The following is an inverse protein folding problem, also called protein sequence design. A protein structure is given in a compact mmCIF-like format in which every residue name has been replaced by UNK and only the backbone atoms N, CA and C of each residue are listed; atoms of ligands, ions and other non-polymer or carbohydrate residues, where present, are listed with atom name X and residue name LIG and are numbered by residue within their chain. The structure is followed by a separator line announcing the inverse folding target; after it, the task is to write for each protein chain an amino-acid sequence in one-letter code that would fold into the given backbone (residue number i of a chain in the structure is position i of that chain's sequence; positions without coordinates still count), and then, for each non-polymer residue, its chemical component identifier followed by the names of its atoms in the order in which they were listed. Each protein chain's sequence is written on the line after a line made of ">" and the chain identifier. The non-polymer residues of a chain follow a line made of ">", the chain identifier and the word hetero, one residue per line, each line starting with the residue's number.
data_IF_599735338423
#
_entry.id   IF_599735338423
#
_cell.length_a   1.000
_cell.length_b   1.000
_cell.length_c   1.000
_cell.angle_alpha   90.00
_cell.angle_beta   90.00
_cell.angle_gamma   90.00
#
_symmetry.space_group_name_H-M   'P 1'
#
loop_
_entity.id
_entity.type
_entity.pdbx_description
1 polymer ?
#
# COMPACT_ATOMS: atom_id res chain seq x y z
N UNK A 1 -36.08 11.16 -9.85
CA UNK A 1 -35.03 12.71 -9.62
C UNK A 1 -34.28 12.29 -11.33
N UNK A 2 -34.62 13.53 -11.66
CA UNK A 2 -33.84 13.41 -13.23
C UNK A 2 -32.79 14.14 -13.09
N UNK A 3 -31.71 13.98 -13.33
CA UNK A 3 -30.10 14.39 -12.65
C UNK A 3 -29.95 15.64 -14.25
N UNK A 4 -30.15 16.59 -13.79
CA UNK A 4 -29.71 18.10 -14.74
C UNK A 4 -28.24 17.56 -15.16
N UNK A 5 -28.09 17.27 -16.35
CA UNK A 5 -26.69 17.82 -17.13
C UNK A 5 -27.07 19.04 -17.17
N UNK A 6 -26.27 19.96 -16.51
CA UNK A 6 -25.81 21.43 -16.98
C UNK A 6 -24.44 21.71 -17.47
N UNK A 7 -25.04 22.09 -18.84
CA UNK A 7 -23.80 22.26 -19.44
C UNK A 7 -22.61 23.36 -19.19
N UNK A 8 -23.01 24.11 -17.63
CA UNK A 8 -22.39 25.32 -17.81
C UNK A 8 -20.80 24.90 -17.02
N UNK A 9 -20.61 23.81 -16.50
CA UNK A 9 -19.64 23.49 -16.23
C UNK A 9 -18.94 22.46 -16.93
N UNK A 10 -17.87 23.04 -17.65
CA UNK A 10 -16.78 22.27 -18.54
C UNK A 10 -16.52 21.03 -17.38
N UNK A 11 -15.75 20.25 -18.43
CA UNK A 11 -15.02 19.08 -17.40
C UNK A 11 -13.92 19.76 -16.63
N UNK A 12 -14.13 20.47 -16.07
CA UNK A 12 -12.75 20.83 -15.11
C UNK A 12 -12.24 20.15 -14.02
N UNK A 13 -11.43 19.66 -14.37
CA UNK A 13 -10.61 18.87 -13.20
C UNK A 13 -10.38 18.90 -12.15
N UNK A 14 -11.35 18.90 -11.42
CA UNK A 14 -10.51 19.52 -10.46
C UNK A 14 -9.65 18.51 -9.57
N UNK A 15 -8.51 19.67 -9.20
CA UNK A 15 -7.15 18.83 -8.40
C UNK A 15 -6.76 19.08 -7.18
N UNK A 16 -6.34 17.78 -6.23
CA UNK A 16 -6.43 17.48 -5.16
C UNK A 16 -5.09 17.39 -4.60
N UNK A 17 -4.30 17.52 -3.25
CA UNK A 17 -3.20 17.39 -3.69
C UNK A 17 -3.35 15.52 -2.80
N UNK A 18 -3.87 14.92 -2.19
CA UNK A 18 -3.99 14.14 -1.74
C UNK A 18 -5.20 13.07 -1.23
N UNK A 19 -5.16 11.85 -1.78
CA UNK A 19 -6.17 11.41 -1.06
C UNK A 19 -5.31 10.10 -0.12
N UNK A 20 -5.99 9.34 1.30
CA UNK A 20 -5.97 8.61 1.93
C UNK A 20 -7.12 7.75 2.32
N UNK A 21 -7.46 6.41 1.77
CA UNK A 21 -8.07 5.17 2.51
C UNK A 21 -7.84 4.98 3.35
N UNK A 22 -8.23 4.12 4.67
CA UNK A 22 -8.07 3.62 5.98
C UNK A 22 -8.87 2.54 5.66
N UNK A 23 -8.71 1.44 5.44
CA UNK A 23 -9.67 0.18 5.63
C UNK A 23 -9.75 -0.68 6.87
N UNK A 24 -10.70 -1.02 7.42
CA UNK A 24 -11.08 -1.65 8.33
C UNK A 24 -10.88 -3.60 8.47
N UNK A 25 -11.36 -3.32 7.26
CA UNK A 25 -11.25 -4.64 6.55
C UNK A 25 -10.36 -4.79 4.77
N UNK A 26 -10.11 -5.85 4.47
CA UNK A 26 -9.76 -5.66 2.58
C UNK A 26 -10.21 -5.74 2.51
N UNK A 27 -10.90 -4.82 1.32
CA UNK A 27 -12.16 -5.39 0.44
C UNK A 27 -11.15 -4.41 -1.21
N UNK A 28 -10.82 -4.91 -2.35
CA UNK A 28 -10.48 -4.67 -3.09
C UNK A 28 -11.79 -4.04 -4.26
N UNK A 29 -12.73 -4.44 -3.99
CA UNK A 29 -13.87 -4.02 -5.32
C UNK A 29 -14.26 -2.97 -4.52
N UNK A 30 -14.35 -2.32 -3.27
CA UNK A 30 -14.11 -1.27 -2.36
C UNK A 30 -13.14 -0.42 -2.82
N UNK A 31 -11.92 -0.69 -3.53
CA UNK A 31 -10.65 0.18 -3.52
C UNK A 31 -11.19 -0.01 -5.90
N UNK A 32 -11.50 -0.62 -6.24
CA UNK A 32 -11.76 -0.27 -7.23
C UNK A 32 -12.67 0.37 -7.81
N UNK A 33 -14.15 0.29 -7.03
CA UNK A 33 -14.72 1.87 -7.37
C UNK A 33 -14.39 3.00 -6.56
N UNK A 34 -14.00 3.27 -5.78
CA UNK A 34 -12.90 4.26 -5.27
C UNK A 34 -12.19 4.86 -6.44
N UNK A 35 -11.58 4.07 -7.13
CA UNK A 35 -10.58 5.13 -8.30
C UNK A 35 -11.91 4.91 -9.66
N UNK A 36 -12.28 4.27 -9.92
CA UNK A 36 -13.57 4.19 -11.14
C UNK A 36 -14.48 5.77 -10.47
N UNK A 37 -14.57 5.91 -9.63
CA UNK A 37 -15.41 7.24 -8.56
C UNK A 37 -14.35 8.40 -9.27
N UNK A 38 -13.23 8.53 -9.02
CA UNK A 38 -12.57 9.83 -9.12
C UNK A 38 -12.41 9.77 -10.25
N UNK A 39 -12.20 8.79 -11.10
CA UNK A 39 -11.93 9.55 -12.89
C UNK A 39 -13.72 9.58 -13.43
N UNK A 40 -14.68 9.07 -13.02
CA UNK A 40 -16.30 9.65 -13.40
C UNK A 40 -16.60 11.19 -12.85
N UNK A 41 -15.83 11.34 -11.91
CA UNK A 41 -16.10 12.91 -11.22
C UNK A 41 -14.97 13.57 -11.76
N UNK A 42 -13.64 13.46 -12.64
CA UNK A 42 -13.09 14.28 -12.80
C UNK A 42 -12.41 14.88 -12.27
N UNK A 43 -12.28 14.19 -10.87
CA UNK A 43 -11.02 14.51 -9.35
C UNK A 43 -9.78 13.55 -10.14
N UNK A 44 -8.47 14.47 -9.76
CA UNK A 44 -7.00 14.11 -9.97
C UNK A 44 -6.47 14.76 -8.40
N UNK A 45 -6.43 13.54 -7.77
CA UNK A 45 -5.37 13.64 -6.88
C UNK A 45 -3.69 13.97 -7.11
N UNK A 46 -3.05 14.38 -7.08
CA UNK A 46 -1.54 14.25 -6.99
C UNK A 46 -1.08 13.33 -6.29
N UNK A 47 -1.40 12.54 -5.41
CA UNK A 47 -1.10 11.04 -4.52
C UNK A 47 -2.63 10.39 -4.27
N UNK A 48 -2.16 8.78 -4.37
CA UNK A 48 -3.34 7.86 -4.21
C UNK A 48 -2.68 7.37 -3.07
N UNK A 49 -2.90 7.26 -1.66
CA UNK A 49 -2.65 6.26 -0.58
C UNK A 49 -3.85 5.56 -0.15
N UNK A 50 -3.19 4.41 -0.07
CA UNK A 50 -3.80 3.44 0.89
C UNK A 50 -3.10 2.68 2.13
N UNK A 51 -4.08 2.55 2.70
CA UNK A 51 -3.47 1.81 3.95
C UNK A 51 -3.77 0.33 4.36
N UNK A 52 -4.06 -0.57 4.13
CA UNK A 52 -4.74 -1.65 4.23
C UNK A 52 -4.72 -2.41 5.88
N UNK A 53 -6.03 -2.89 6.11
CA UNK A 53 -5.89 -3.30 7.76
C UNK A 53 -4.42 -3.92 8.10
N UNK A 54 -4.11 -4.28 9.29
CA UNK A 54 -3.29 -4.86 9.83
C UNK A 54 -3.54 -6.58 9.28
N UNK A 55 -2.48 -7.11 8.78
CA UNK A 55 -2.49 -8.30 8.24
C UNK A 55 -1.86 -9.47 8.84
N UNK A 56 -1.92 -10.75 8.38
CA UNK A 56 -0.80 -11.87 8.93
C UNK A 56 0.28 -11.94 7.67
N UNK A 57 1.29 -12.79 7.45
CA UNK A 57 2.12 -12.32 6.56
C UNK A 57 1.92 -13.85 5.26
N UNK A 58 0.76 -14.78 5.99
CA UNK A 58 0.52 -16.06 4.82
C UNK A 58 -0.22 -15.55 4.21
N UNK A 59 -0.27 -14.11 3.95
CA UNK A 59 -1.01 -13.45 2.47
C UNK A 59 -0.11 -12.66 1.60
N UNK A 60 1.39 -12.78 2.28
CA UNK A 60 2.34 -12.11 1.37
C UNK A 60 2.37 -12.20 -0.25
N UNK A 61 2.30 -13.21 -0.43
CA UNK A 61 2.29 -13.36 -2.13
C UNK A 61 1.06 -12.86 -3.10
N UNK A 62 0.08 -12.38 -2.19
CA UNK A 62 -1.16 -12.03 -2.54
C UNK A 62 -1.41 -10.68 -2.39
N UNK A 63 -0.94 -10.37 -1.72
CA UNK A 63 -0.53 -8.69 -1.21
C UNK A 63 0.67 -8.03 -2.00
N UNK A 64 1.58 -8.72 -2.79
CA UNK A 64 2.44 -8.43 -3.91
C UNK A 64 1.80 -8.35 -5.07
N UNK A 65 0.95 -9.33 -5.68
CA UNK A 65 -0.10 -9.34 -6.79
C UNK A 65 -0.84 -8.08 -6.21
N UNK A 66 -1.69 -7.81 -5.50
CA UNK A 66 -1.94 -6.72 -5.15
C UNK A 66 -1.85 -5.21 -5.41
N UNK A 67 -0.35 -5.63 -4.47
CA UNK A 67 0.49 -4.12 -5.35
C UNK A 67 0.70 -3.66 -6.56
N UNK A 68 0.73 -4.48 -7.26
CA UNK A 68 0.90 -4.59 -8.23
C UNK A 68 -0.47 -3.96 -9.50
N UNK A 69 -1.31 -4.37 -9.11
CA UNK A 69 -2.51 -4.63 -9.51
C UNK A 69 -3.01 -2.83 -9.20
N UNK A 70 -2.95 -2.61 -8.01
CA UNK A 70 -3.02 -1.06 -7.60
C UNK A 70 -2.47 -0.15 -8.23
N UNK A 71 -1.24 -0.34 -8.43
CA UNK A 71 0.05 0.75 -9.13
C UNK A 71 -0.16 1.14 -10.82
N UNK A 72 -1.29 -0.38 -11.32
CA UNK A 72 -1.75 -0.27 -12.53
C UNK A 72 -2.96 0.54 -12.81
N UNK A 73 -3.75 0.56 -11.54
CA UNK A 73 -4.91 1.64 -11.49
C UNK A 73 -4.26 2.87 -10.96
N UNK A 74 -3.41 3.24 -11.16
CA UNK A 74 -2.93 4.47 -10.26
C UNK A 74 -3.30 4.97 -9.32
N UNK A 75 -2.98 4.01 -8.32
CA UNK A 75 -2.54 4.09 -6.83
C UNK A 75 -1.05 4.06 -6.75
N UNK A 76 -0.59 5.19 -6.41
CA UNK A 76 0.57 5.69 -6.14
C UNK A 76 1.56 4.98 -5.11
N UNK A 77 0.94 4.63 -3.53
CA UNK A 77 1.34 4.25 -2.77
C UNK A 77 0.30 3.14 -1.91
N UNK A 78 0.65 2.00 -1.33
CA UNK A 78 0.30 1.67 -0.89
C UNK A 78 1.00 1.01 0.10
N UNK A 79 0.72 0.88 1.35
CA UNK A 79 1.29 0.25 2.94
C UNK A 79 0.27 -0.87 3.40
N UNK A 80 0.91 -2.33 3.37
CA UNK A 80 0.40 -3.07 4.29
C UNK A 80 1.09 -3.11 5.67
N UNK A 81 0.52 -2.80 6.30
CA UNK A 81 0.73 -3.04 7.72
C UNK A 81 0.62 -4.83 8.27
N UNK A 82 1.96 -5.06 8.58
CA UNK A 82 1.94 -6.45 9.38
C UNK A 82 1.75 -6.54 10.82
N UNK A 83 1.04 -7.60 11.31
CA UNK A 83 0.90 -7.45 13.04
C UNK A 83 1.83 -8.08 13.29
N UNK A 84 2.42 -8.10 14.92
CA UNK A 84 3.61 -9.05 15.38
C UNK A 84 4.08 -10.00 14.68
N UNK A 85 5.50 -9.94 14.27
CA UNK A 85 6.04 -10.56 13.45
C UNK A 85 7.07 -11.12 14.15
N UNK A 86 7.73 -12.67 13.81
CA UNK A 86 8.92 -13.39 14.67
C UNK A 86 9.65 -12.90 13.03
N UNK A 87 10.58 -11.50 12.74
CA UNK A 87 11.53 -11.55 11.66
C UNK A 87 12.44 -12.31 11.40
N UNK A 88 12.72 -13.27 12.60
CA UNK A 88 13.52 -14.68 12.03
C UNK A 88 13.10 -15.54 11.31
N UNK A 89 12.01 -15.95 11.43
CA UNK A 89 11.25 -16.59 10.81
C UNK A 89 10.52 -16.60 10.13
N UNK A 90 9.99 -14.98 9.04
CA UNK A 90 9.37 -14.70 8.05
C UNK A 90 9.65 -13.60 7.35
N UNK A 91 11.08 -13.39 7.71
CA UNK A 91 12.12 -12.72 6.79
C UNK A 91 12.11 -12.98 5.10
N UNK A 92 12.13 -14.06 4.90
CA UNK A 92 12.03 -14.64 3.64
C UNK A 92 10.90 -14.35 2.74
N UNK A 93 9.65 -15.06 3.25
CA UNK A 93 8.07 -14.48 3.01
C UNK A 93 8.50 -13.16 2.83
N UNK A 94 8.63 -12.05 3.45
CA UNK A 94 8.80 -10.77 3.61
C UNK A 94 9.72 -10.23 2.20
N UNK A 95 10.96 -10.59 2.19
CA UNK A 95 11.90 -10.21 1.05
C UNK A 95 11.32 -11.06 -0.35
N UNK A 96 10.93 -12.02 -0.33
CA UNK A 96 10.21 -12.71 -1.67
C UNK A 96 9.14 -11.74 -2.29
N UNK A 97 8.13 -11.66 -1.25
CA UNK A 97 6.97 -10.66 -1.59
C UNK A 97 7.37 -9.09 -2.26
N UNK A 98 8.49 -8.39 -1.52
CA UNK A 98 9.11 -7.35 -1.79
C UNK A 98 10.05 -7.37 -3.35
N UNK A 99 10.33 -8.64 -3.62
CA UNK A 99 11.16 -8.91 -4.76
C UNK A 99 10.07 -8.77 -5.77
N UNK A 100 8.72 -9.64 -5.81
CA UNK A 100 7.56 -9.92 -6.43
C UNK A 100 7.27 -8.53 -6.78
N UNK A 101 7.19 -7.56 -5.84
CA UNK A 101 6.34 -6.05 -6.19
C UNK A 101 7.16 -4.91 -5.50
N UNK A 102 7.79 -4.92 -6.77
CA UNK A 102 8.52 -2.99 -6.27
C UNK A 102 7.48 -2.01 -5.77
N UNK A 103 6.53 -2.42 -6.60
CA UNK A 103 5.46 -1.46 -5.74
C UNK A 103 5.76 -1.66 -3.89
N UNK A 104 5.27 -2.52 -3.68
CA UNK A 104 4.75 -3.13 -2.45
C UNK A 104 5.86 -2.51 -1.11
N UNK A 105 5.05 -1.63 -0.12
CA UNK A 105 5.54 -0.74 0.81
C UNK A 105 4.90 -1.87 2.25
N UNK A 106 6.06 -2.19 2.82
CA UNK A 106 5.62 -3.09 3.88
C UNK A 106 5.55 -2.03 5.63
N UNK A 107 5.07 -2.25 6.31
CA UNK A 107 4.57 -1.84 7.45
C UNK A 107 4.67 -2.94 8.86
N UNK A 108 5.80 -3.06 9.94
CA UNK A 108 5.66 -3.94 10.36
C UNK A 108 6.15 -3.73 11.87
N UNK A 109 5.38 -3.98 13.19
CA UNK A 109 5.08 -4.00 14.17
C UNK A 109 6.55 -4.97 14.74
N UNK A 110 7.37 -4.61 15.02
CA UNK A 110 8.40 -5.34 16.05
C UNK A 110 8.24 -5.34 17.73
N UNK A 111 9.27 -6.47 17.97
CA UNK A 111 9.41 -6.62 19.21
C UNK A 111 10.44 -5.95 19.58
N UNK A 112 11.72 -5.56 18.82
CA UNK A 112 12.81 -5.18 18.78
C UNK A 112 13.56 -4.68 18.43
N UNK A 113 14.10 -2.97 18.48
CA UNK A 113 14.67 -2.42 17.34
C UNK A 113 15.73 -3.02 16.58
N UNK A 114 16.81 -4.40 17.53
CA UNK A 114 18.08 -4.72 16.22
C UNK A 114 17.31 -5.70 15.10
N UNK A 115 15.76 -6.03 15.46
CA UNK A 115 15.18 -6.75 14.19
C UNK A 115 15.09 -6.13 12.84
N UNK A 116 15.00 -4.57 13.17
CA UNK A 116 14.75 -3.69 12.23
C UNK A 116 15.69 -3.62 11.48
N UNK A 117 17.27 -3.17 11.59
CA UNK A 117 18.55 -3.36 11.80
C UNK A 117 19.05 -4.34 11.15
N UNK A 118 18.32 -5.80 11.33
CA UNK A 118 19.24 -7.28 10.79
C UNK A 118 18.15 -7.04 9.56
N UNK A 119 17.34 -7.04 9.28
CA UNK A 119 15.76 -7.31 8.67
C UNK A 119 16.48 -6.07 7.38
N UNK A 120 16.75 -5.15 7.69
CA UNK A 120 17.21 -4.06 6.47
C UNK A 120 18.55 -4.28 6.23
N UNK A 121 19.63 -4.82 6.91
CA UNK A 121 20.84 -5.47 6.09
C UNK A 121 20.30 -6.56 5.54
N UNK A 122 19.61 -7.34 5.54
CA UNK A 122 19.27 -8.65 4.70
C UNK A 122 18.57 -8.22 3.29
N UNK A 123 17.49 -7.28 3.53
CA UNK A 123 16.74 -6.68 2.27
C UNK A 123 17.81 -6.00 1.26
N UNK A 124 18.57 -5.26 1.99
CA UNK A 124 19.72 -4.81 0.73
C UNK A 124 20.85 -5.42 0.13
N UNK A 125 20.89 -6.51 1.09
CA UNK A 125 22.02 -7.24 0.32
C UNK A 125 21.37 -8.28 -0.80
N UNK A 126 19.92 -8.15 -0.30
CA UNK A 126 19.53 -9.39 -1.36
C UNK A 126 18.87 -8.78 -2.74
N UNK A 127 17.82 -7.58 -2.23
CA UNK A 127 17.52 -6.61 -2.92
C UNK A 127 17.96 -5.17 -3.07
N UNK A 128 18.65 -4.89 -3.05
CA UNK A 128 19.55 -3.57 -3.03
C UNK A 128 18.86 -2.45 -2.16
N UNK A 129 19.17 -1.35 -2.40
CA UNK A 129 19.15 -0.04 -1.68
C UNK A 129 17.88 0.69 -1.68
N UNK A 130 17.44 0.64 -2.97
CA UNK A 130 15.96 1.21 -3.52
C UNK A 130 15.34 -0.11 -2.40
N UNK A 131 14.83 -1.18 -2.35
CA UNK A 131 14.32 -1.65 -1.51
C UNK A 131 14.26 -1.46 -0.40
N UNK A 132 15.41 -0.99 0.42
CA UNK A 132 15.13 -0.71 1.71
C UNK A 132 14.34 1.04 1.99
N UNK A 133 13.97 2.08 1.04
CA UNK A 133 12.76 2.75 1.01
C UNK A 133 11.24 1.94 1.12
N UNK A 134 11.40 0.76 0.67
CA UNK A 134 9.78 -0.05 0.41
C UNK A 134 9.46 -0.67 2.16
N UNK A 135 10.45 -0.50 3.42
CA UNK A 135 9.75 -0.93 4.44
C UNK A 135 9.80 0.08 5.54
N UNK A 136 8.66 0.18 6.35
CA UNK A 136 8.63 0.51 7.55
C UNK A 136 8.75 -0.31 8.93
N UNK A 137 9.20 0.53 9.55
CA UNK A 137 9.06 -0.10 11.35
C UNK A 137 8.84 0.69 11.78
N UNK A 138 7.78 -0.18 13.39
CA UNK A 138 7.04 0.46 14.38
C UNK A 138 7.87 -0.34 15.13
N UNK A 139 8.36 -0.10 16.92
CA UNK A 139 8.76 -0.95 17.53
C UNK A 139 8.02 -0.62 18.75
N UNK A 140 7.43 -1.55 19.77
CA UNK A 140 6.49 -1.41 21.12
C UNK A 140 5.16 -2.56 21.31
N UNK A 141 5.11 -2.07 22.36
CA UNK A 141 4.01 -3.04 22.77
C UNK A 141 2.34 -2.38 22.49
N UNK A 142 1.64 -3.12 20.89
CA UNK A 142 0.43 -3.25 21.31
C UNK A 142 -0.65 -4.22 22.26
#
# INVERSE_FOLDING_TARGET
>A
MKFFNDPAFGNEMTTIRAISLHLSKLDFRLVERFVEGLKENSISPWTRRFVFPWGKIEDMRHIAKLSLDLGENGIDFTAFPLGRVNIRRSSEEIIRAMNDSDRLFVSIILHKVEDAAWLLKRIQRELGEVACTRIGFSVGDQ
#
